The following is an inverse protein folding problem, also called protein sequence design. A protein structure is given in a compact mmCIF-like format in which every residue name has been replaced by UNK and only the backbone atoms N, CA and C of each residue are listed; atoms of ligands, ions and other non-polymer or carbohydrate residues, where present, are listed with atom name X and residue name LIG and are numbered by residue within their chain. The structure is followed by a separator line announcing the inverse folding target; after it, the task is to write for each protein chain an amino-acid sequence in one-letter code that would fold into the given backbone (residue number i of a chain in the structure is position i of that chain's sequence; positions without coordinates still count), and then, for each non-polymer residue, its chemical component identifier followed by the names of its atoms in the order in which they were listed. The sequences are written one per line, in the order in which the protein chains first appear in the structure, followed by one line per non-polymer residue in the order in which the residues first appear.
data_IF_933824051682
#
_entry.id   IF_933824051682
#
_cell.length_a   1.000
_cell.length_b   1.000
_cell.length_c   1.000
_cell.angle_alpha   90.00
_cell.angle_beta   90.00
_cell.angle_gamma   90.00
#
_symmetry.space_group_name_H-M   'P 1'
#
loop_
_entity.id
_entity.type
_entity.pdbx_description
1 polymer ?
#
# COMPACT_ATOMS: atom_id res chain seq x y z
N UNK A 1 -4.08 -1.84 8.50
CA UNK A 1 -3.14 -2.51 7.86
C UNK A 1 -2.83 -4.46 8.41
N UNK A 2 -2.62 -4.10 10.01
CA UNK A 2 -2.10 -5.45 10.22
C UNK A 2 -3.50 -6.66 10.40
N UNK A 3 -4.61 -5.85 10.70
CA UNK A 3 -5.84 -7.00 10.63
C UNK A 3 -5.89 -7.68 9.44
N UNK A 4 -6.07 -7.14 7.78
CA UNK A 4 -5.96 -7.68 7.23
C UNK A 4 -4.83 -8.39 6.79
N UNK A 5 -3.54 -8.06 6.69
CA UNK A 5 -2.54 -8.74 6.91
C UNK A 5 -2.27 -10.24 7.17
N UNK A 6 -2.86 -10.21 9.02
CA UNK A 6 -2.98 -11.38 8.88
C UNK A 6 -4.14 -12.06 9.12
N UNK A 7 -5.21 -11.78 8.53
CA UNK A 7 -6.81 -12.97 8.00
C UNK A 7 -5.92 -13.10 6.16
N UNK A 8 -5.86 -12.71 6.16
CA UNK A 8 -4.94 -12.88 4.31
C UNK A 8 -4.16 -13.86 4.07
N UNK A 9 -3.50 -13.92 5.58
CA UNK A 9 -2.26 -14.88 5.24
C UNK A 9 -2.71 -16.09 5.77
N UNK A 10 -4.05 -16.59 6.09
CA UNK A 10 -4.52 -17.61 6.51
C UNK A 10 -4.60 -17.99 4.98
N UNK A 11 -5.06 -17.52 3.80
CA UNK A 11 -5.68 -17.80 3.12
C UNK A 11 -4.68 -17.73 1.88
N UNK A 12 -3.62 -16.96 1.67
CA UNK A 12 -2.89 -16.50 0.64
C UNK A 12 -1.31 -16.97 1.15
N UNK A 13 -0.35 -16.96 0.36
CA UNK A 13 0.97 -17.46 0.98
C UNK A 13 1.59 -16.04 0.39
N UNK A 14 2.33 -15.50 1.26
CA UNK A 14 3.47 -14.15 0.65
C UNK A 14 2.83 -13.13 1.40
N UNK A 15 2.09 -13.10 1.78
CA UNK A 15 1.42 -11.95 2.60
C UNK A 15 2.31 -11.44 3.78
N UNK A 16 2.76 -9.96 3.42
CA UNK A 16 3.43 -9.17 4.34
C UNK A 16 3.11 -7.57 4.74
N UNK A 17 2.85 -7.93 5.77
CA UNK A 17 2.99 -6.70 6.48
C UNK A 17 3.91 -5.40 6.64
N UNK A 18 3.73 -4.85 5.79
CA UNK A 18 4.87 -3.99 5.88
C UNK A 18 4.60 -2.46 7.01
N UNK A 19 5.48 -2.31 8.12
CA UNK A 19 5.27 -1.97 9.57
C UNK A 19 6.16 -1.20 9.95
N UNK A 20 6.39 -0.12 10.81
CA UNK A 20 7.28 0.53 11.08
C UNK A 20 8.76 1.41 10.22
N UNK A 21 9.67 1.21 10.09
CA UNK A 21 10.67 2.19 9.41
C UNK A 21 10.56 2.13 8.19
N UNK A 22 10.84 3.60 7.07
CA UNK A 22 10.53 3.44 5.72
C UNK A 22 11.96 2.64 5.04
N UNK A 23 12.84 2.31 5.53
CA UNK A 23 14.31 1.51 5.59
C UNK A 23 13.09 -0.06 5.21
N UNK A 24 12.41 -0.89 6.12
CA UNK A 24 11.99 -2.13 5.51
C UNK A 24 11.02 -1.82 4.42
N UNK A 25 10.51 -0.71 4.10
CA UNK A 25 9.95 -0.87 3.44
C UNK A 25 10.56 -0.95 1.69
N UNK A 26 12.05 -0.18 1.61
CA UNK A 26 12.58 -0.09 0.27
C UNK A 26 13.31 -1.05 0.41
N UNK A 27 13.88 -2.28 1.23
CA UNK A 27 14.44 -3.36 0.92
C UNK A 27 13.09 -4.12 0.20
N UNK A 28 11.45 -4.30 0.95
CA UNK A 28 10.86 -5.10 -0.02
C UNK A 28 10.16 -4.65 -1.19
N UNK A 29 10.42 -3.08 -1.45
CA UNK A 29 10.21 -2.38 -2.93
C UNK A 29 10.82 -3.32 -4.14
N UNK A 30 12.29 -3.61 -3.29
CA UNK A 30 13.62 -4.36 -4.79
C UNK A 30 12.93 -5.72 -5.38
N UNK A 31 12.19 -6.66 -4.01
CA UNK A 31 11.85 -7.76 -4.31
C UNK A 31 9.94 -7.69 -5.22
N UNK A 32 9.48 -6.57 -5.02
CA UNK A 32 8.10 -6.07 -5.68
C UNK A 32 8.45 -5.67 -7.25
N UNK A 33 6.80 -6.31 -8.40
CA UNK A 33 6.74 -5.77 -9.41
C UNK A 33 5.32 -6.25 -9.94
N UNK A 34 4.75 -6.85 -11.05
CA UNK A 34 4.44 -6.60 -11.84
C UNK A 34 3.24 -7.80 -11.33
N UNK A 35 3.19 -8.93 -10.87
CA UNK A 35 2.43 -9.87 -10.13
C UNK A 35 1.89 -9.77 -8.80
N UNK A 36 2.80 -8.31 -7.64
CA UNK A 36 2.67 -7.89 -7.02
C UNK A 36 0.95 -7.89 -6.40
N UNK A 37 0.92 -7.34 -5.55
CA UNK A 37 -0.50 -6.40 -4.91
C UNK A 37 0.08 -5.58 -3.64
N UNK A 38 0.07 -4.18 -3.73
CA UNK A 38 0.48 -3.57 -2.30
C UNK A 38 -0.66 -2.61 -1.98
N UNK A 39 -1.60 -3.56 -0.61
CA UNK A 39 -2.68 -3.26 -0.25
C UNK A 39 -2.22 -1.63 0.63
N UNK A 40 -2.79 0.09 0.66
CA UNK A 40 -1.87 1.14 1.20
C UNK A 40 -3.36 1.34 2.03
N UNK A 41 -2.95 1.73 3.16
CA UNK A 41 -3.77 2.42 4.42
C UNK A 41 -3.97 3.70 4.20
N UNK A 42 -4.02 4.70 3.41
CA UNK A 42 -3.59 5.98 3.75
C UNK A 42 -4.91 6.75 4.60
N UNK A 43 -5.39 7.04 5.91
CA UNK A 43 -6.42 8.00 6.55
C UNK A 43 -5.51 8.92 7.50
N UNK A 44 -5.86 9.81 6.54
CA UNK A 44 -5.69 11.62 7.11
C UNK A 44 -4.57 11.26 8.04
N UNK A 45 -3.58 12.50 7.55
CA UNK A 45 -2.31 13.10 7.73
C UNK A 45 -1.29 12.19 6.73
N UNK A 46 -1.38 12.35 5.15
CA UNK A 46 -0.58 11.90 4.86
C UNK A 46 0.73 11.89 4.79
N UNK A 47 1.64 10.77 4.77
CA UNK A 47 2.89 10.96 4.96
C UNK A 47 3.62 10.74 3.64
N UNK A 48 4.54 11.75 3.24
CA UNK A 48 5.27 11.38 1.97
C UNK A 48 5.94 10.40 1.61
N UNK A 49 6.90 9.79 2.49
CA UNK A 49 7.71 8.77 2.65
C UNK A 49 6.79 7.88 1.80
N UNK A 50 5.12 7.44 1.96
CA UNK A 50 4.30 6.46 2.15
C UNK A 50 4.22 6.91 0.35
N UNK A 51 3.42 8.80 0.40
CA UNK A 51 3.35 8.72 -1.15
C UNK A 51 4.56 7.87 -2.34
N UNK A 52 5.78 8.27 -1.45
CA UNK A 52 7.17 8.05 -2.70
C UNK A 52 7.33 6.71 -2.99
N UNK A 53 7.08 6.02 -1.91
CA UNK A 53 6.83 4.64 -1.69
C UNK A 53 5.54 4.10 -2.70
N UNK A 54 4.64 4.24 -3.07
CA UNK A 54 3.44 4.35 -3.82
C UNK A 54 4.12 4.84 -5.19
N UNK A 55 4.62 5.57 -5.43
CA UNK A 55 5.10 6.20 -7.19
C UNK A 55 6.23 5.60 -7.27
N UNK A 56 6.96 4.75 -6.29
CA UNK A 56 7.94 3.83 -7.05
C UNK A 56 7.43 2.52 -6.60
N UNK A 57 6.12 2.23 -6.30
CA UNK A 57 5.83 0.76 -6.39
C UNK A 57 5.48 0.65 -7.55
N UNK A 58 4.23 1.79 -8.11
CA UNK A 58 3.51 1.93 -9.22
C UNK A 58 4.24 2.10 -10.50
N UNK A 59 5.65 2.55 -10.43
CA UNK A 59 6.77 2.70 -11.40
C UNK A 59 7.57 1.34 -11.95
N UNK A 60 7.36 0.13 -11.04
CA UNK A 60 7.77 -1.30 -11.32
C UNK A 60 6.55 -2.26 -11.56
N UNK A 61 5.29 -1.42 -11.65
CA UNK A 61 4.16 -1.89 -12.32
C UNK A 61 3.33 -3.32 -10.94
N UNK A 62 3.69 -2.57 -9.89
CA UNK A 62 3.10 -3.05 -8.84
C UNK A 62 1.52 -2.71 -8.88
N UNK A 63 0.21 -3.62 -8.67
CA UNK A 63 -0.98 -2.96 -8.14
C UNK A 63 -1.27 -2.60 -7.11
N UNK A 64 -1.85 -1.36 -6.99
CA UNK A 64 -1.99 -0.57 -5.91
C UNK A 64 -3.12 -0.79 -5.76
N UNK A 65 -3.81 -0.96 -4.74
CA UNK A 65 -4.95 -1.05 -3.71
C UNK A 65 -5.07 0.03 -2.53
N UNK A 66 -5.74 0.92 -2.66
CA UNK A 66 -5.55 2.51 -1.66
C UNK A 66 -7.03 2.28 -0.96
N UNK A 67 -6.99 2.03 0.61
CA UNK A 67 -7.85 2.60 1.33
C UNK A 67 -7.86 4.32 1.63
N UNK A 68 -8.24 4.93 1.63
CA UNK A 68 -8.25 6.11 2.15
C UNK A 68 -9.80 6.72 2.58
N UNK A 69 -9.37 8.13 3.19
CA UNK A 69 -10.29 9.14 3.66
C UNK A 69 -10.82 9.83 2.45
N UNK A 70 -12.22 10.28 2.74
CA UNK A 70 -13.47 11.37 1.59
C UNK A 70 -11.94 12.27 1.04
N UNK A 71 -10.72 13.21 2.02
CA UNK A 71 -10.04 13.99 1.49
C UNK A 71 -9.06 13.20 0.18
N UNK A 72 -9.35 12.01 0.25
CA UNK A 72 -8.39 11.23 -1.19
C UNK A 72 -6.85 11.55 -0.78
N UNK A 73 -5.98 10.26 -0.41
CA UNK A 73 -4.46 10.51 -0.13
C UNK A 73 -3.88 11.27 -1.97
N UNK A 74 -2.97 11.53 -1.89
CA UNK A 74 -2.09 12.11 -3.29
C UNK A 74 -2.12 10.30 -3.86
N UNK A 75 -2.06 9.44 -3.48
CA UNK A 75 -1.39 7.83 -3.61
C UNK A 75 -2.53 7.42 -4.78
N UNK A 76 -3.93 7.62 -4.63
CA UNK A 76 -5.03 7.58 -5.59
C UNK A 76 -4.50 7.63 -7.13
N UNK A 77 -3.62 8.82 -7.52
CA UNK A 77 -3.28 8.75 -8.86
C UNK A 77 -2.58 7.56 -9.25
N UNK A 78 -1.74 6.90 -8.27
CA UNK A 78 -1.43 5.39 -8.64
C UNK A 78 -2.21 4.26 -8.66
N UNK A 79 -3.21 4.07 -7.50
CA UNK A 79 -3.91 2.99 -6.86
C UNK A 79 -4.91 2.60 -8.26
N UNK A 80 -4.96 1.45 -8.66
CA UNK A 80 -6.06 1.00 -9.55
C UNK A 80 -7.22 0.72 -8.70
N UNK A 81 -7.32 0.72 -7.77
CA UNK A 81 -8.78 1.14 -6.83
C UNK A 81 -8.75 1.56 -5.73
N UNK A 82 -9.57 2.53 -5.31
CA UNK A 82 -9.69 3.64 -4.25
C UNK A 82 -10.99 3.22 -3.40
N UNK A 83 -10.95 2.97 -2.32
CA UNK A 83 -11.88 2.41 -0.93
C UNK A 83 -11.95 4.08 -0.77
N UNK A 84 -12.84 5.10 -0.42
CA UNK A 84 -13.09 6.37 0.45
C UNK A 84 -13.85 5.85 1.18
N UNK A 85 -13.63 5.68 2.49
CA UNK A 85 -14.75 6.02 3.53
C UNK A 85 -15.30 7.14 4.13
N UNK A 86 -16.51 7.46 4.31
CA UNK A 86 -16.92 8.33 4.75
C UNK A 86 -17.22 7.75 6.47
N UNK A 87 -16.93 8.65 7.24
CA UNK A 87 -16.93 8.63 8.92
C UNK A 87 -17.09 10.04 8.85
#
# INVERSE_FOLDING_TARGET
ARYMAAHLAIIQPDVYHLAGQESIWRDRLIDMGKRDVLVIFDIRRYQESLVRFAEKAHQRGVQIVLFTDQWLSPIARFARHVIAGRT
#
